data_IF_478774916356
#
_entry.id   IF_478774916356
#
_cell.length_a   1.000
_cell.length_b   1.000
_cell.length_c   1.000
_cell.angle_alpha   90.00
_cell.angle_beta   90.00
_cell.angle_gamma   90.00
#
_symmetry.space_group_name_H-M   'P 1'
#
loop_
_entity.id
_entity.type
_entity.pdbx_description
1 polymer ?
#
# COMPACT_ATOMS: atom_id res chain seq x y z
N UNK A 1 -4.24 18.71 21.45
CA UNK A 1 -5.09 18.74 22.90
C UNK A 1 -4.19 19.08 23.93
N UNK A 2 -3.50 19.91 24.69
CA UNK A 2 -2.79 20.17 25.43
C UNK A 2 -2.84 18.47 26.64
N UNK A 3 -3.91 17.81 26.58
CA UNK A 3 -3.86 16.64 27.59
C UNK A 3 -3.79 15.77 26.87
N UNK A 4 -3.81 15.04 25.78
CA UNK A 4 -2.97 14.18 25.06
C UNK A 4 -1.39 14.41 25.09
N UNK A 5 -1.10 15.34 24.85
CA UNK A 5 0.74 15.80 25.18
C UNK A 5 0.71 15.35 26.24
N UNK A 6 0.43 15.72 27.47
CA UNK A 6 0.76 15.05 28.45
C UNK A 6 0.83 13.95 28.96
N UNK A 7 -0.53 13.22 28.35
CA UNK A 7 -0.50 12.08 28.28
C UNK A 7 0.69 11.13 28.04
N UNK A 8 1.11 11.34 27.06
CA UNK A 8 2.40 10.80 26.00
C UNK A 8 3.55 11.10 26.22
N UNK A 9 3.98 12.05 27.21
CA UNK A 9 5.02 12.47 28.07
C UNK A 9 6.15 11.14 27.50
N UNK A 10 5.68 9.81 28.35
CA UNK A 10 6.59 9.21 28.38
C UNK A 10 7.14 8.60 26.89
N UNK A 11 6.19 8.74 26.10
CA UNK A 11 7.04 8.23 24.35
C UNK A 11 7.10 9.21 23.67
N UNK A 12 6.95 10.55 23.62
CA UNK A 12 6.81 11.44 22.62
C UNK A 12 8.47 11.59 22.31
N UNK A 13 9.21 11.32 23.59
CA UNK A 13 10.70 11.72 22.86
C UNK A 13 11.21 10.60 21.49
N UNK A 14 10.71 9.59 21.26
CA UNK A 14 10.74 8.44 20.63
C UNK A 14 9.92 8.80 19.42
N UNK A 15 9.54 9.22 18.81
CA UNK A 15 8.16 9.33 18.08
C UNK A 15 8.65 10.40 16.57
N UNK A 16 8.21 10.34 15.47
CA UNK A 16 9.23 10.51 14.41
C UNK A 16 8.78 12.31 14.87
N UNK A 17 7.56 12.58 15.30
CA UNK A 17 7.63 14.28 14.79
C UNK A 17 6.98 14.06 16.24
N UNK A 18 6.84 15.93 16.50
CA UNK A 18 6.17 16.00 18.14
C UNK A 18 5.68 17.26 17.33
N UNK A 19 5.35 17.75 16.52
CA UNK A 19 4.23 18.28 15.78
C UNK A 19 3.02 18.36 16.18
N UNK A 20 2.10 19.58 16.36
CA UNK A 20 0.25 18.81 16.51
C UNK A 20 -0.19 18.79 15.32
N UNK A 21 0.68 19.05 13.82
CA UNK A 21 -0.19 18.09 13.15
C UNK A 21 -0.10 16.62 13.29
N UNK A 22 1.00 15.93 13.78
CA UNK A 22 1.56 14.45 13.80
C UNK A 22 0.66 13.83 15.15
N UNK A 23 0.44 14.68 15.89
CA UNK A 23 -0.39 14.39 17.01
C UNK A 23 -1.75 14.35 16.78
N UNK A 24 -2.38 15.20 15.70
CA UNK A 24 -3.39 15.36 15.46
C UNK A 24 -3.99 14.42 14.60
N UNK A 25 -3.48 13.51 13.70
CA UNK A 25 -3.88 12.38 12.92
C UNK A 25 -4.50 11.65 13.66
N UNK A 26 -3.82 11.03 14.51
CA UNK A 26 -3.94 9.93 15.85
C UNK A 26 -5.31 10.13 16.10
N UNK A 27 -5.67 11.86 16.54
CA UNK A 27 -6.60 11.84 16.89
C UNK A 27 -8.25 12.13 16.32
N UNK A 28 -7.77 12.67 15.39
CA UNK A 28 -8.98 12.76 14.01
C UNK A 28 -9.34 11.30 13.66
N UNK A 29 -8.19 9.95 13.66
CA UNK A 29 -8.28 9.33 13.07
C UNK A 29 -9.02 7.66 14.41
N UNK A 30 -9.52 8.35 15.63
CA UNK A 30 -10.37 8.06 16.73
C UNK A 30 -11.48 9.08 17.02
N UNK A 31 -11.71 10.19 16.04
CA UNK A 31 -12.66 10.83 16.57
C UNK A 31 -12.73 11.92 17.79
N UNK A 32 -11.24 12.12 18.14
CA UNK A 32 -10.90 12.71 19.29
C UNK A 32 -11.22 12.17 20.54
N UNK A 33 -10.97 10.84 20.71
CA UNK A 33 -11.49 9.68 21.80
C UNK A 33 -9.76 9.37 22.27
N UNK A 34 -9.49 10.03 23.30
CA UNK A 34 -7.95 10.37 23.39
C UNK A 34 -7.55 8.89 24.04
N UNK A 35 -8.31 8.00 24.73
CA UNK A 35 -7.95 6.54 24.77
C UNK A 35 -7.38 5.80 23.90
N UNK A 36 -8.75 5.82 23.07
CA UNK A 36 -8.26 4.95 21.46
C UNK A 36 -7.05 5.59 21.01
N UNK A 37 -6.94 7.28 20.71
CA UNK A 37 -5.86 7.65 20.35
C UNK A 37 -4.77 7.43 20.42
N UNK A 38 -4.19 7.77 22.10
CA UNK A 38 -3.56 6.85 22.59
C UNK A 38 -3.20 5.36 22.78
N UNK A 39 -4.12 4.49 22.99
CA UNK A 39 -3.72 3.35 22.48
C UNK A 39 -3.17 2.73 21.15
N UNK A 40 -3.88 3.57 19.75
CA UNK A 40 -3.17 3.67 18.95
C UNK A 40 -2.00 3.75 18.05
N UNK A 41 -1.71 5.05 19.11
CA UNK A 41 -0.15 5.71 19.02
C UNK A 41 0.57 4.99 19.72
N UNK A 42 0.71 4.11 20.75
CA UNK A 42 1.66 3.22 21.79
C UNK A 42 1.78 2.18 20.52
N UNK A 43 1.08 1.56 19.81
CA UNK A 43 1.00 0.16 19.31
C UNK A 43 2.02 0.41 17.86
N UNK A 44 2.11 1.87 17.44
CA UNK A 44 2.95 2.23 16.27
C UNK A 44 4.37 2.09 17.04
N UNK A 45 5.02 2.06 18.30
CA UNK A 45 6.36 1.53 18.46
C UNK A 45 6.64 0.20 18.15
N UNK A 46 6.10 -0.14 17.59
CA UNK A 46 6.79 -1.44 16.27
C UNK A 46 7.08 -1.08 15.14
N UNK A 47 7.30 0.08 14.72
CA UNK A 47 8.06 0.64 13.49
C UNK A 47 9.73 0.47 12.90
N UNK A 48 9.75 1.12 14.54
CA UNK A 48 11.59 0.78 14.78
C UNK A 48 11.87 0.14 15.06
N UNK A 49 11.37 -1.18 15.34
CA UNK A 49 11.73 -2.31 14.62
C UNK A 49 12.01 -3.08 12.98
N UNK A 50 11.48 -2.36 12.41
CA UNK A 50 11.37 -2.88 10.96
C UNK A 50 12.14 -2.17 10.07
N UNK A 51 12.71 -0.93 10.71
CA UNK A 51 14.06 0.02 9.62
C UNK A 51 14.90 -0.28 10.47
N UNK A 52 15.50 -0.74 11.58
CA UNK A 52 16.54 -0.72 12.47
C UNK A 52 16.19 -0.07 13.49
N UNK A 53 17.01 -0.10 14.50
CA UNK A 53 16.54 0.83 15.73
C UNK A 53 17.39 1.83 15.52
N UNK A 54 17.62 3.16 16.51
CA UNK A 54 18.24 4.60 16.38
C UNK A 54 19.67 4.03 16.28
N UNK A 55 20.21 2.90 16.45
CA UNK A 55 21.86 2.74 16.00
C UNK A 55 22.03 2.19 14.66
N UNK A 56 21.31 1.68 13.80
CA UNK A 56 21.47 1.44 12.60
C UNK A 56 21.17 3.19 11.65
N UNK A 57 22.79 3.10 11.10
CA UNK A 57 23.01 4.02 10.30
C UNK A 57 22.38 4.38 8.94
N UNK A 58 21.95 2.90 8.37
CA UNK A 58 21.07 2.67 7.43
C UNK A 58 20.06 1.59 7.55
N UNK A 59 18.88 1.46 6.62
CA UNK A 59 17.69 0.47 6.95
C UNK A 59 18.27 -0.74 6.04
N UNK A 60 17.90 -1.85 6.35
CA UNK A 60 18.96 -3.38 5.77
C UNK A 60 18.13 -3.02 4.22
N UNK A 61 19.67 -3.55 3.86
CA UNK A 61 19.17 -4.03 2.17
C UNK A 61 17.98 -4.86 1.80
N UNK A 62 17.05 -4.69 1.20
CA UNK A 62 16.12 -5.50 0.57
C UNK A 62 15.94 -6.63 -0.43
N UNK A 63 15.50 -7.97 -0.35
CA UNK A 63 15.76 -8.99 -1.39
C UNK A 63 15.82 -8.15 -2.88
N UNK A 64 17.04 -8.54 -3.77
CA UNK A 64 16.90 -8.04 -4.97
C UNK A 64 15.94 -8.47 -5.65
N UNK A 65 15.12 -9.66 -5.27
CA UNK A 65 13.73 -9.62 -5.94
C UNK A 65 12.49 -8.92 -5.47
N UNK A 66 12.69 -8.37 -4.57
CA UNK A 66 11.44 -7.44 -4.07
C UNK A 66 12.08 -6.01 -5.13
N UNK A 67 13.28 -5.59 -5.10
CA UNK A 67 13.65 -4.34 -5.26
C UNK A 67 13.26 -4.72 -7.06
N UNK A 68 13.45 -5.73 -7.42
CA UNK A 68 13.22 -5.67 -9.45
C UNK A 68 11.67 -6.29 -9.54
N UNK A 69 11.17 -6.68 -9.27
CA UNK A 69 9.75 -7.48 -9.48
C UNK A 69 8.85 -7.20 -8.39
N UNK A 70 8.77 -6.06 -7.23
CA UNK A 70 8.03 -5.53 -6.42
C UNK A 70 7.70 -4.27 -7.33
N UNK A 71 6.15 -4.24 -7.71
CA UNK A 71 5.51 -3.22 -8.54
C UNK A 71 5.29 -1.87 -8.16
N UNK A 72 5.17 -0.73 -8.55
CA UNK A 72 4.73 0.60 -8.10
C UNK A 72 6.03 1.34 -7.67
N UNK A 73 5.66 2.85 -7.47
CA UNK A 73 6.68 3.76 -7.19
C UNK A 73 5.96 4.94 -6.98
N UNK A 74 7.15 6.13 -6.50
CA UNK A 74 6.50 7.53 -6.62
C UNK A 74 6.82 8.54 -7.94
N UNK A 75 5.94 8.81 -8.18
CA UNK A 75 5.79 9.41 -9.59
C UNK A 75 5.50 11.02 -9.41
N UNK A 76 6.35 12.00 -9.26
CA UNK A 76 4.97 13.55 -9.48
C UNK A 76 4.49 14.08 -8.17
N UNK A 77 3.99 14.88 -8.25
CA UNK A 77 3.34 15.36 -7.09
C UNK A 77 1.63 15.96 -8.14
N UNK A 78 0.63 16.40 -6.80
CA UNK A 78 -1.05 16.84 -7.17
C UNK A 78 -0.54 18.25 -7.12
N UNK A 79 -0.86 18.64 -7.97
CA UNK A 79 -1.10 20.54 -7.52
C UNK A 79 -1.62 20.75 -6.55
N UNK A 80 -1.68 20.22 -5.43
CA UNK A 80 -1.53 20.78 -4.08
C UNK A 80 -0.21 20.40 -3.39
N UNK A 81 0.70 19.70 -4.47
CA UNK A 81 2.58 19.51 -3.59
C UNK A 81 2.30 17.93 -2.88
N UNK A 82 1.15 17.56 -3.06
CA UNK A 82 1.03 15.94 -2.45
C UNK A 82 2.04 15.17 -3.49
N UNK A 83 2.74 14.33 -2.44
CA UNK A 83 3.43 13.39 -3.77
C UNK A 83 2.64 12.29 -3.77
N UNK A 84 2.56 11.54 -5.07
CA UNK A 84 1.82 10.64 -6.04
C UNK A 84 2.50 9.36 -5.74
N UNK A 85 2.19 8.28 -5.57
CA UNK A 85 2.47 7.10 -5.56
C UNK A 85 1.20 6.04 -6.39
N UNK A 86 2.34 5.26 -7.75
CA UNK A 86 1.48 4.29 -8.33
C UNK A 86 1.86 2.51 -8.26
N UNK A 87 0.75 1.95 -8.16
CA UNK A 87 0.82 0.54 -7.83
C UNK A 87 0.22 -0.10 -8.98
N UNK A 88 0.96 -0.96 -9.58
CA UNK A 88 0.71 -1.58 -10.77
C UNK A 88 0.55 -2.89 -10.76
N UNK A 89 -0.90 -3.31 -10.43
CA UNK A 89 -1.37 -4.39 -9.94
C UNK A 89 -1.41 -5.64 -11.36
N UNK A 90 -1.86 -5.50 -12.75
CA UNK A 90 -1.62 -6.52 -13.71
C UNK A 90 -0.64 -7.84 -13.71
N UNK A 91 0.72 -6.80 -13.79
CA UNK A 91 1.84 -7.56 -13.72
C UNK A 91 2.64 -8.05 -12.95
N UNK A 92 1.75 -8.05 -12.00
CA UNK A 92 2.41 -8.16 -10.13
C UNK A 92 2.42 -9.98 -10.20
N UNK A 93 3.60 -10.31 -9.86
CA UNK A 93 3.94 -12.10 -9.90
C UNK A 93 3.85 -12.06 -8.13
N UNK A 94 2.86 -11.82 -7.37
CA UNK A 94 2.24 -12.06 -5.83
C UNK A 94 3.12 -13.35 -5.75
N UNK A 95 2.64 -14.58 -6.56
CA UNK A 95 3.04 -15.68 -6.29
C UNK A 95 4.62 -15.99 -6.38
N UNK A 96 5.25 -15.53 -7.44
CA UNK A 96 6.79 -15.33 -6.98
C UNK A 96 7.20 -15.00 -6.40
N UNK A 97 7.01 -13.56 -5.89
CA UNK A 97 7.35 -12.73 -4.86
C UNK A 97 7.08 -13.98 -3.26
N UNK A 98 6.04 -14.18 -3.17
CA UNK A 98 5.71 -14.81 -1.77
C UNK A 98 6.66 -16.19 -1.69
N UNK A 99 7.04 -16.84 -2.86
CA UNK A 99 7.94 -17.69 -3.28
C UNK A 99 9.58 -17.37 -2.87
N UNK A 100 9.40 -16.30 -3.30
CA UNK A 100 11.12 -15.80 -3.06
C UNK A 100 11.52 -14.34 -2.27
N UNK A 101 10.45 -14.25 -1.62
CA UNK A 101 10.88 -13.51 -0.25
C UNK A 101 9.97 -13.14 0.84
N UNK A 102 9.95 -13.42 2.24
CA UNK A 102 9.52 -13.49 3.22
C UNK A 102 8.36 -12.50 3.27
N UNK A 103 7.12 -12.91 3.84
CA UNK A 103 6.07 -11.70 4.16
C UNK A 103 6.48 -10.59 4.96
N UNK A 104 7.74 -10.91 6.12
CA UNK A 104 8.24 -9.57 6.39
C UNK A 104 8.90 -8.83 5.90
N UNK A 105 9.51 -9.40 4.71
CA UNK A 105 10.76 -8.53 3.95
C UNK A 105 9.44 -7.69 2.71
N UNK A 106 8.41 -7.96 2.84
CA UNK A 106 7.41 -7.27 1.72
C UNK A 106 7.08 -6.44 2.53
N UNK A 107 6.82 -6.67 4.07
CA UNK A 107 6.15 -5.63 4.68
C UNK A 107 6.93 -4.35 5.20
N UNK A 108 8.55 -5.13 5.47
CA UNK A 108 9.36 -3.96 5.63
C UNK A 108 9.50 -3.39 4.60
N UNK A 109 9.33 -3.50 2.85
CA UNK A 109 9.37 -2.74 2.11
C UNK A 109 8.26 -1.73 2.23
N UNK A 110 7.48 -2.33 2.43
CA UNK A 110 6.09 -0.82 2.19
C UNK A 110 6.34 -0.17 3.09
N UNK A 111 6.71 -0.46 3.91
CA UNK A 111 6.70 0.49 5.38
C UNK A 111 8.26 1.66 5.28
N UNK A 112 9.26 1.33 4.39
CA UNK A 112 10.18 1.71 3.68
C UNK A 112 9.16 2.90 2.85
N UNK A 113 8.72 2.15 1.84
CA UNK A 113 7.94 3.19 0.83
C UNK A 113 7.10 3.92 1.58
N UNK A 114 6.38 4.15 2.66
CA UNK A 114 5.70 4.78 3.50
C UNK A 114 6.80 5.65 4.05
N UNK A 115 8.14 5.91 4.55
CA UNK A 115 8.77 6.56 5.09
C UNK A 115 9.47 7.45 4.16
N UNK A 116 9.69 6.82 2.83
CA UNK A 116 9.99 7.65 1.82
C UNK A 116 8.83 8.62 1.55
N UNK A 117 7.89 8.39 1.30
CA UNK A 117 6.40 9.53 1.01
C UNK A 117 6.54 10.44 2.28
N UNK A 118 6.65 10.23 3.36
CA UNK A 118 6.59 10.51 4.64
C UNK A 118 7.87 11.78 4.22
N UNK A 119 8.81 11.40 4.28
CA UNK A 119 9.97 12.86 3.93
C UNK A 119 9.59 13.19 2.70
N UNK A 120 8.98 12.84 1.79
CA UNK A 120 8.90 13.90 0.43
C UNK A 120 7.76 14.71 0.90
N UNK A 121 6.24 14.64 1.54
CA UNK A 121 5.76 15.59 2.25
C UNK A 121 6.47 16.32 3.26
N UNK A 122 7.50 16.21 3.81
CA UNK A 122 8.30 17.58 4.99
C UNK A 122 8.96 18.50 4.12
N UNK A 123 9.64 17.51 2.83
CA UNK A 123 10.06 18.48 1.87
C UNK A 123 9.40 19.43 0.72
N UNK A 124 8.76 18.44 0.62
CA UNK A 124 7.17 19.42 -0.35
C UNK A 124 6.50 20.27 0.86
N UNK A 125 6.75 20.39 2.46
CA UNK A 125 6.01 21.27 3.25
C UNK A 125 6.92 22.66 3.16
N UNK A 126 8.24 22.05 3.12
CA UNK A 126 9.48 23.26 3.20
C UNK A 126 9.46 23.74 2.05
N UNK A 127 9.50 22.99 1.01
CA UNK A 127 9.88 24.06 -0.83
C UNK A 127 8.19 24.74 -0.32
N UNK A 128 7.12 24.73 -0.51
CA UNK A 128 5.74 25.37 -0.74
C UNK A 128 5.02 26.11 0.47
N UNK A 129 6.34 26.29 2.00
CA UNK A 129 6.34 27.07 2.95
C UNK A 129 4.52 26.68 3.73
N UNK A 130 4.16 25.48 3.45
CA UNK A 130 2.48 24.90 4.09
C UNK A 130 2.63 23.64 3.98
N UNK A 131 2.09 23.24 5.29
CA UNK A 131 2.14 21.61 5.51
C UNK A 131 1.46 20.70 4.18
N UNK A 132 2.55 19.93 3.90
CA UNK A 132 2.41 18.68 3.32
C UNK A 132 2.21 17.53 4.07
N UNK A 133 0.82 16.75 4.10
CA UNK A 133 0.90 15.35 5.02
C UNK A 133 0.39 14.12 4.77
N UNK A 134 -0.06 14.49 3.45
CA UNK A 134 -1.40 13.56 2.51
C UNK A 134 -0.74 13.25 0.95
N UNK A 135 -0.74 12.12 1.03
CA UNK A 135 -0.42 11.13 -0.40
C UNK A 135 -2.05 11.02 -1.26
N UNK A 136 -1.49 11.26 -2.93
CA UNK A 136 -2.37 10.43 -3.56
C UNK A 136 -1.82 9.46 -4.07
N UNK A 137 -2.74 8.50 -4.39
CA UNK A 137 -2.56 6.88 -5.06
C UNK A 137 -3.19 6.66 -6.17
N UNK A 138 -2.59 6.20 -7.16
CA UNK A 138 -2.92 5.99 -8.40
C UNK A 138 -2.33 4.19 -8.72
N UNK A 139 -3.88 3.83 -8.44
CA UNK A 139 -4.17 2.25 -8.55
C UNK A 139 -4.67 1.52 -10.28
N UNK A 140 -3.15 1.18 -10.81
CA UNK A 140 -3.54 1.02 -12.34
C UNK A 140 -4.28 -0.59 -12.05
N UNK A 141 -5.62 -1.25 -12.19
CA UNK A 141 -6.13 -2.19 -12.09
C UNK A 141 -5.90 -2.92 -13.24
N UNK A 142 -5.11 -2.44 -14.95
CA UNK A 142 -5.38 -3.16 -15.80
C UNK A 142 -4.83 -4.48 -15.23
N UNK A 143 -4.86 -5.28 -16.37
CA UNK A 143 -4.46 -6.52 -15.94
C UNK A 143 -4.95 -7.92 -14.32
N UNK A 144 -5.71 -6.88 -13.88
CA UNK A 144 -6.20 -7.79 -12.53
C UNK A 144 -6.84 -8.82 -12.95
N UNK A 145 -6.84 -9.83 -12.25
CA UNK A 145 -7.09 -11.40 -12.60
C UNK A 145 -7.08 -12.19 -11.75
N UNK A 146 -7.80 -13.96 -11.59
CA UNK A 146 -8.07 -14.50 -10.57
C UNK A 146 -6.35 -15.09 -10.12
N UNK A 147 -4.93 -14.27 -10.73
CA UNK A 147 -3.81 -15.26 -9.92
C UNK A 147 -3.69 -14.33 -9.02
N UNK A 148 -4.50 -12.87 -8.79
CA UNK A 148 -4.29 -11.95 -8.04
C UNK A 148 -4.81 -12.24 -6.90
N UNK A 149 -6.08 -13.27 -6.69
CA UNK A 149 -7.22 -13.92 -5.86
C UNK A 149 -6.50 -14.82 -4.73
N UNK A 150 -5.46 -15.48 -5.32
CA UNK A 150 -4.54 -16.24 -4.57
C UNK A 150 -4.88 -16.12 -3.14
N UNK A 151 -5.10 -16.90 -2.20
CA UNK A 151 -5.55 -16.77 -0.50
C UNK A 151 -4.35 -16.32 0.03
N UNK A 152 -2.85 -16.70 -0.13
CA UNK A 152 -1.82 -16.37 0.53
C UNK A 152 -1.36 -15.29 -0.02
N UNK A 153 -1.52 -14.52 -1.05
CA UNK A 153 -1.33 -12.96 -1.57
C UNK A 153 -2.68 -12.13 -0.91
N UNK A 154 -4.29 -12.57 -1.59
CA UNK A 154 -4.93 -11.67 -0.76
C UNK A 154 -4.95 -11.44 1.24
N UNK A 155 -4.14 -12.51 2.07
CA UNK A 155 -3.78 -12.55 3.13
C UNK A 155 -2.98 -11.56 3.40
N UNK A 156 -1.53 -11.76 2.44
CA UNK A 156 -0.82 -11.03 3.01
C UNK A 156 -1.27 -9.25 2.43
N UNK A 157 -1.43 -9.61 1.41
CA UNK A 157 -2.05 -7.85 0.72
C UNK A 157 -3.46 -7.18 2.27
N UNK A 158 -4.10 -7.73 2.85
CA UNK A 158 -4.98 -7.70 3.82
C UNK A 158 -4.00 -7.14 5.14
N UNK A 159 -2.70 -7.85 5.48
CA UNK A 159 -1.62 -7.35 6.40
C UNK A 159 -0.99 -6.03 6.37
N UNK A 160 -0.80 -5.80 4.74
CA UNK A 160 -0.22 -5.12 4.59
C UNK A 160 -0.99 -3.10 4.49
N UNK A 161 -2.32 -4.05 4.41
CA UNK A 161 -3.65 -2.69 4.46
C UNK A 161 -3.39 -2.27 5.70
N UNK A 162 -3.78 -3.40 6.57
CA UNK A 162 -3.98 -3.22 8.02
C UNK A 162 -2.77 -2.38 8.48
N UNK A 163 -1.27 -2.69 8.50
CA UNK A 163 -0.56 -2.26 8.91
C UNK A 163 -0.58 -0.54 8.23
N UNK A 164 -0.76 -0.43 6.98
CA UNK A 164 -1.77 1.02 6.63
C UNK A 164 -2.17 2.02 7.87
N UNK A 165 -3.25 1.59 7.72
CA UNK A 165 -4.58 1.88 8.24
C UNK A 165 -3.69 2.36 10.00
N UNK A 166 -2.75 1.24 10.74
CA UNK A 166 -3.03 1.05 12.15
C UNK A 166 -1.69 2.01 12.17
N UNK A 167 -0.79 1.87 11.21
CA UNK A 167 0.37 3.64 11.28
C UNK A 167 0.55 4.91 10.78
N UNK A 168 -0.06 4.83 9.89
CA UNK A 168 -0.33 6.00 8.96
C UNK A 168 -1.67 6.83 8.80
N UNK A 169 -2.05 6.59 10.40
CA UNK A 169 -3.70 7.42 9.98
C UNK A 169 -3.48 8.88 9.44
N UNK A 170 -4.66 8.97 8.58
CA UNK A 170 -5.07 10.06 8.32
C UNK A 170 -4.20 10.67 7.13
N UNK A 171 -3.32 10.00 6.35
CA UNK A 171 -2.02 10.30 5.51
C UNK A 171 -2.62 9.63 3.85
N UNK A 172 -3.96 9.11 3.88
CA UNK A 172 -4.39 9.13 1.90
C UNK A 172 -5.35 10.13 2.20
N UNK A 173 -4.39 10.88 1.14
CA UNK A 173 -5.42 12.26 0.26
C UNK A 173 -7.07 11.72 -0.39
N UNK A 174 -6.41 10.58 -1.50
CA UNK A 174 -7.18 9.76 -2.63
C UNK A 174 -6.39 9.10 -3.12
N UNK A 175 -7.36 7.73 -3.22
CA UNK A 175 -6.99 6.85 -4.41
C UNK A 175 -7.77 6.33 -5.15
N UNK A 176 -7.54 6.54 -6.51
CA UNK A 176 -7.79 6.43 -8.31
C UNK A 176 -7.69 4.85 -8.37
N UNK A 177 -8.71 4.30 -8.53
CA UNK A 177 -8.84 2.65 -9.14
C UNK A 177 -8.55 3.31 -10.62
N UNK A 178 -8.05 2.87 -11.56
CA UNK A 178 -8.04 3.70 -13.41
C UNK A 178 -8.24 1.76 -13.63
N UNK A 179 -8.61 1.48 -14.44
CA UNK A 179 -8.62 0.55 -15.65
C UNK A 179 -9.48 -0.47 -14.91
N UNK A 180 -10.11 -0.34 -13.95
CA UNK A 180 -10.83 -1.66 -13.35
C UNK A 180 -11.28 -2.49 -14.00
N UNK A 181 -10.89 -4.04 -14.32
CA UNK A 181 -11.62 -5.14 -14.80
C UNK A 181 -12.74 -5.64 -14.57
N UNK A 182 -13.87 -6.74 -14.62
CA UNK A 182 -14.82 -6.70 -14.46
C UNK A 182 -14.91 -7.95 -13.04
N UNK A 183 -13.88 -8.32 -12.71
CA UNK A 183 -13.82 -8.74 -11.68
C UNK A 183 -12.86 -7.80 -10.64
N UNK A 184 -12.50 -7.32 -10.31
CA UNK A 184 -12.56 -5.85 -9.68
C UNK A 184 -13.49 -5.91 -8.42
N UNK A 185 -14.65 -5.63 -8.45
CA UNK A 185 -15.62 -6.04 -7.73
C UNK A 185 -15.63 -7.29 -6.22
N UNK A 186 -15.30 -8.23 -7.34
CA UNK A 186 -14.84 -9.37 -6.28
C UNK A 186 -13.53 -9.13 -5.53
N UNK A 187 -12.30 -8.76 -5.92
CA UNK A 187 -10.92 -8.40 -5.21
C UNK A 187 -10.90 -7.50 -4.42
N UNK A 188 -11.89 -6.26 -4.67
CA UNK A 188 -12.11 -5.61 -3.71
C UNK A 188 -13.04 -5.98 -2.48
N UNK A 189 -14.10 -6.94 -2.65
CA UNK A 189 -14.75 -7.53 -1.43
C UNK A 189 -13.98 -8.16 -0.47
N UNK A 190 -12.88 -8.59 -1.17
CA UNK A 190 -11.99 -9.60 -0.37
C UNK A 190 -10.94 -8.67 0.70
N UNK A 191 -10.92 -7.05 0.01
CA UNK A 191 -9.94 -6.47 0.93
C UNK A 191 -10.56 -4.90 1.65
N UNK A 192 -11.57 -5.17 1.33
CA UNK A 192 -12.52 -3.78 1.90
C UNK A 192 -12.54 -3.58 3.22
N UNK A 193 -12.50 -5.03 4.03
CA UNK A 193 -12.18 -5.12 5.55
C UNK A 193 -11.25 -5.01 6.53
N UNK A 194 -10.12 -4.33 5.56
CA UNK A 194 -8.77 -4.21 6.01
C UNK A 194 -9.05 -2.40 5.85
N UNK A 195 -9.68 -2.10 5.29
CA UNK A 195 -9.68 -0.67 5.17
C UNK A 195 -10.72 0.40 5.86
N UNK A 196 -10.56 1.32 6.58
CA UNK A 196 -11.23 2.17 7.48
C UNK A 196 -12.18 2.82 6.73
N UNK A 197 -13.31 3.11 7.68
CA UNK A 197 -14.60 4.21 6.67
C UNK A 197 -14.04 5.00 5.79
N UNK A 198 -13.00 5.90 6.66
CA UNK A 198 -12.03 7.14 5.81
C UNK A 198 -11.20 6.67 4.55
N UNK A 199 -10.52 5.50 4.92
CA UNK A 199 -10.00 5.13 3.58
C UNK A 199 -11.26 4.98 2.50
N UNK A 200 -12.36 4.10 2.44
CA UNK A 200 -12.88 3.46 2.00
C UNK A 200 -14.03 4.76 1.14
N UNK A 201 -14.04 5.97 1.74
CA UNK A 201 -14.99 7.23 0.82
C UNK A 201 -13.37 7.95 0.26
N UNK A 202 -12.08 7.58 0.50
CA UNK A 202 -11.36 8.46 -0.26
C UNK A 202 -10.95 7.24 -1.39
N UNK A 203 -11.37 6.30 -1.69
CA UNK A 203 -11.42 5.68 -3.14
C UNK A 203 -12.31 6.14 -3.87
N UNK A 204 -11.69 6.23 -5.40
CA UNK A 204 -12.42 6.77 -6.25
C UNK A 204 -12.29 5.59 -7.78
N UNK A 205 -13.51 5.38 -7.52
CA UNK A 205 -12.95 3.81 -9.10
C UNK A 205 -13.28 4.96 -10.26
N UNK A 206 -12.47 5.13 -11.58
CA UNK A 206 -12.53 5.71 -12.56
C UNK A 206 -13.02 4.58 -13.88
N UNK A 207 -13.86 5.44 -14.73
CA UNK A 207 -14.18 4.84 -15.79
C UNK A 207 -13.47 5.24 -17.26
N UNK A 208 -14.15 5.12 -17.91
CA UNK A 208 -12.93 5.25 -19.31
C UNK A 208 -12.25 6.97 -19.56
N UNK A 209 -12.97 7.57 -18.90
CA UNK A 209 -12.25 9.01 -18.94
C UNK A 209 -11.25 8.92 -17.48
N UNK A 210 -10.71 8.05 -17.36
CA UNK A 210 -9.76 7.74 -15.82
C UNK A 210 -8.68 9.14 -16.40
N UNK A 211 -8.00 9.43 -17.51
CA UNK A 211 -6.99 10.01 -17.90
C UNK A 211 -7.49 11.80 -17.50
N UNK A 212 -8.74 11.99 -18.16
CA UNK A 212 -8.79 13.06 -17.83
C UNK A 212 -9.35 13.55 -16.46
N UNK A 213 -9.56 12.52 -15.78
CA UNK A 213 -9.97 12.73 -14.47
C UNK A 213 -8.83 13.03 -13.59
N UNK A 214 -7.88 12.31 -13.90
CA UNK A 214 -6.27 12.74 -13.15
C UNK A 214 -5.96 13.99 -13.64
N UNK A 215 -6.10 14.37 -14.98
CA UNK A 215 -5.51 15.91 -15.40
C UNK A 215 -6.05 16.98 -14.49
N UNK A 216 -6.94 16.37 -14.29
CA UNK A 216 -7.97 17.99 -12.77
C UNK A 216 -7.56 18.02 -11.89
N UNK A 217 -6.62 16.85 -11.29
CA UNK A 217 -6.11 16.76 -9.76
C UNK A 217 -4.26 17.01 -9.80
N UNK A 218 -3.71 16.56 -11.30
CA UNK A 218 -2.17 16.71 -11.00
C UNK A 218 -1.84 17.26 -12.89
N UNK A 219 -0.99 18.44 -12.66
CA UNK A 219 -0.61 18.74 -13.23
C UNK A 219 -0.07 17.51 -14.69
N UNK A 220 -0.44 17.83 -15.77
CA UNK A 220 0.17 17.28 -16.78
C UNK A 220 1.74 16.64 -16.96
N UNK A 221 2.50 17.79 -16.51
CA UNK A 221 4.04 17.57 -16.15
C UNK A 221 4.08 16.60 -15.27
N UNK A 222 3.12 16.50 -14.37
CA UNK A 222 3.87 15.75 -13.09
C UNK A 222 3.38 14.25 -13.24
N UNK A 223 2.75 13.94 -14.47
CA UNK A 223 2.04 12.12 -14.80
C UNK A 223 2.56 12.09 -15.64
N UNK A 224 3.42 10.39 -15.40
CA UNK A 224 3.65 9.85 -16.44
C UNK A 224 2.84 9.99 -18.25
N UNK A 225 3.56 9.78 -19.59
CA UNK A 225 2.55 10.03 -20.56
C UNK A 225 1.88 8.84 -20.57
N UNK A 226 2.20 7.39 -19.93
CA UNK A 226 1.26 6.39 -20.04
C UNK A 226 0.15 6.82 -19.23
N UNK A 227 -0.31 7.50 -18.36
CA UNK A 227 -1.24 7.61 -17.10
C UNK A 227 -2.21 9.10 -17.99
N UNK A 228 -1.57 9.23 -18.68
CA UNK A 228 -2.12 10.78 -19.98
C UNK A 228 -1.57 12.18 -19.61
N UNK A 229 -0.34 11.94 -19.15
CA UNK A 229 0.64 13.40 -18.97
C UNK A 229 1.40 13.89 -19.89
N UNK A 230 2.21 14.15 -19.21
CA UNK A 230 3.48 14.37 -20.39
C UNK A 230 5.01 14.34 -19.47
N UNK A 231 4.85 13.56 -18.65
CA UNK A 231 6.29 13.55 -18.31
C UNK A 231 6.75 12.03 -18.60
N UNK A 232 8.26 12.41 -19.43
CA UNK A 232 8.60 11.00 -20.00
C UNK A 232 10.37 10.74 -18.30
N UNK A 233 10.72 9.84 -18.66
CA UNK A 233 12.33 9.70 -17.84
C UNK A 233 13.26 10.51 -19.07
N UNK A 234 14.52 10.89 -18.99
CA UNK A 234 15.22 11.49 -19.25
C UNK A 234 15.78 11.10 -20.57
N UNK A 235 16.05 9.75 -20.69
CA UNK A 235 15.71 8.75 -22.14
C UNK A 235 14.16 8.85 -23.39
N UNK A 236 13.22 9.72 -22.30
CA UNK A 236 11.98 9.51 -23.10
C UNK A 236 11.18 8.65 -23.19
N UNK A 237 11.52 7.74 -22.22
CA UNK A 237 10.68 6.26 -21.87
C UNK A 237 9.09 6.84 -20.59
N UNK A 238 7.84 6.66 -21.92
CA UNK A 238 6.59 7.60 -21.62
C UNK A 238 6.43 6.88 -19.97
N UNK A 239 7.07 5.62 -19.80
CA UNK A 239 6.82 4.64 -18.36
C UNK A 239 6.96 5.27 -16.97
N UNK A 240 8.08 6.23 -17.49
CA UNK A 240 8.73 6.56 -16.45
C UNK A 240 9.68 5.85 -15.39
N UNK A 241 10.08 4.34 -16.49
CA UNK A 241 10.47 3.25 -15.36
C UNK A 241 11.68 3.61 -14.36
N UNK A 242 12.14 4.40 -14.48
CA UNK A 242 13.47 4.78 -13.34
C UNK A 242 12.80 5.25 -12.05
N UNK A 243 10.88 5.61 -12.42
CA UNK A 243 10.86 5.89 -10.79
C UNK A 243 9.30 5.03 -10.49
N UNK A 244 8.90 4.30 -11.43
CA UNK A 244 7.97 3.08 -11.28
C UNK A 244 8.27 1.99 -11.68
N UNK A 245 8.54 0.84 -10.70
CA UNK A 245 8.43 -0.30 -11.11
C UNK A 245 7.41 -0.90 -11.80
N UNK A 246 7.45 -1.74 -12.70
CA UNK A 246 6.30 -2.10 -13.43
C UNK A 246 5.90 -4.14 -13.09
N UNK A 247 7.32 -4.31 -12.33
CA UNK A 247 6.67 -5.89 -12.09
C UNK A 247 7.50 -6.72 -12.83
N UNK A 248 6.24 -7.50 -13.02
CA UNK A 248 6.50 -8.75 -13.92
C UNK A 248 7.00 -10.19 -13.44
N UNK A 249 6.77 -11.70 -14.43
CA UNK A 249 7.21 -12.75 -13.63
C UNK A 249 8.34 -12.95 -12.84
N UNK A 250 8.49 -13.12 -11.35
CA UNK A 250 9.43 -13.12 -11.36
C UNK A 250 10.32 -15.30 -11.60
N UNK A 251 12.24 -14.77 -11.83
CA UNK A 251 12.22 -15.87 -12.29
C UNK A 251 12.54 -16.97 -11.41
N UNK A 252 12.61 -18.57 -11.51
CA UNK A 252 12.30 -19.38 -10.97
C UNK A 252 13.52 -19.30 -9.89
N UNK A 253 14.93 -18.61 -10.13
CA UNK A 253 16.04 -19.26 -9.68
C UNK A 253 15.75 -18.08 -8.26
N UNK A 254 14.90 -17.02 -8.33
CA UNK A 254 14.88 -16.75 -6.80
C UNK A 254 14.23 -17.37 -5.58
N UNK A 255 13.21 -18.41 -6.57
CA UNK A 255 12.48 -19.08 -5.72
C UNK A 255 13.50 -19.42 -4.43
N UNK A 256 13.01 -20.04 -3.25
CA UNK A 256 13.73 -20.07 -1.94
C UNK A 256 12.62 -20.78 -1.24
N UNK A 257 11.29 -21.67 -1.90
CA UNK A 257 10.40 -22.68 -1.23
C UNK A 257 9.41 -22.53 -2.11
N UNK A 258 8.87 -23.93 -2.69
CA UNK A 258 8.35 -24.22 -3.38
C UNK A 258 6.26 -24.37 -2.90
N UNK A 259 6.07 -24.10 -2.09
CA UNK A 259 4.69 -24.14 -1.22
C UNK A 259 4.99 -23.33 0.30
N UNK A 260 3.79 -22.56 0.36
CA UNK A 260 3.32 -22.11 1.82
C UNK A 260 2.61 -22.64 2.58
N UNK A 261 2.68 -23.05 3.61
CA UNK A 261 2.06 -23.57 4.76
C UNK A 261 0.67 -22.88 4.61
N UNK A 262 -0.18 -24.31 4.79
CA UNK A 262 -1.56 -23.73 4.44
C UNK A 262 -2.38 -24.61 5.58
N UNK A 263 -3.19 -23.73 6.35
CA UNK A 263 -4.01 -24.72 7.51
C UNK A 263 -5.36 -25.10 6.37
N UNK A 264 -5.78 -26.30 6.47
CA UNK A 264 -6.85 -26.95 5.55
C UNK A 264 -8.08 -26.77 6.30
N UNK A 265 -9.33 -26.69 6.09
CA UNK A 265 -10.34 -26.69 6.77
C UNK A 265 -10.97 -27.90 6.75
N UNK A 266 -10.83 -28.45 6.25
CA UNK A 266 -11.42 -30.03 5.95
C UNK A 266 -10.39 -31.15 5.98
N UNK A 267 -10.68 -32.71 6.27
CA UNK A 267 -9.78 -33.48 6.14
C UNK A 267 -10.86 -34.60 6.04
N UNK A 268 -10.57 -35.13 5.05
CA UNK A 268 -12.38 -36.72 4.47
C UNK A 268 -10.86 -37.77 4.67
N UNK A 269 -11.42 -38.83 4.65
CA UNK A 269 -10.56 -40.12 4.59
C UNK A 269 -11.55 -40.67 3.28
N UNK A 270 -11.18 -40.78 1.93
CA UNK A 270 -11.95 -41.57 0.95
C UNK A 270 -11.53 -42.92 0.34
N UNK A 271 -12.57 -43.75 0.80
CA UNK A 271 -11.88 -45.25 0.45
C UNK A 271 -11.85 -45.50 -0.98
N UNK A 272 -10.71 -46.18 -1.23
CA UNK A 272 -10.44 -46.96 -2.57
C UNK A 272 -11.87 -47.02 -3.52
N UNK A 273 -11.99 -46.35 -4.50
CA UNK A 273 -12.72 -46.40 -5.76
C UNK A 273 -14.14 -45.78 -4.71
N UNK A 274 -14.59 -44.85 -3.92
CA UNK A 274 -15.33 -43.97 -3.85
C UNK A 274 -14.55 -42.55 -3.74
N UNK A 275 -15.67 -41.38 -4.23
CA UNK A 275 -15.61 -39.97 -3.54
C UNK A 275 -15.84 -39.24 -3.40
N UNK A 276 -15.55 -38.29 -2.71
CA UNK A 276 -15.63 -36.78 -1.79
C UNK A 276 -16.99 -35.79 -2.92
N UNK A 277 -17.58 -35.43 -2.90
CA UNK A 277 -18.10 -34.25 -3.43
C UNK A 277 -18.58 -32.60 -2.34
N UNK A 278 -18.27 -31.66 -2.67
CA UNK A 278 -18.96 -30.61 -1.89
C UNK A 278 -19.72 -29.76 -2.86
N UNK A 279 -20.94 -29.82 -2.56
CA UNK A 279 -21.91 -28.63 -3.01
C UNK A 279 -21.95 -27.58 -2.92
N UNK A 280 -22.02 -26.56 -3.79
CA UNK A 280 -22.24 -25.07 -3.70
C UNK A 280 -23.27 -24.46 -4.18
N UNK A 281 -24.60 -24.05 -3.12
CA UNK A 281 -25.63 -23.29 -4.31
C UNK A 281 -25.23 -21.82 -4.47
N UNK A 282 -25.16 -21.47 -5.61
CA UNK A 282 -24.95 -20.30 -5.72
C UNK A 282 -26.04 -19.51 -6.38
N UNK A 283 -26.77 -18.74 -5.43
CA UNK A 283 -28.03 -17.63 -5.93
C UNK A 283 -27.40 -16.26 -6.87
N UNK A 284 -28.11 -16.70 -8.39
CA UNK A 284 -27.67 -15.20 -8.93
C UNK A 284 -28.76 -13.98 -8.23
N UNK A 285 -28.04 -12.64 -7.91
CA UNK A 285 -28.79 -11.93 -7.60
C UNK A 285 -29.60 -11.26 -9.09
#
# INVERSE_FOLDING_TARGET
SPQFRENLQDVLPSLPSQDDYFLLKWLRARCFDLPKSEAMLRKVRGAPHFLGGPRQTAPPALPQVIRKYMSGGMCGYDREGSPIWYDIIGPLDAKGLLFSASKQDLLKNKFRDCEVLRRECEQQSKKLGKKIEMVLMVYDCEGLGLKHLWKPAVDTYGELLSMFEENYPESLKRLFIVKAPKIFPVAYNLVKHFLSEDTRKKVVVLGSNWKEVLQKYIDPEQIPVEYGGTLTDPDGDPKCSSKINYGGDVPQHYYVRDQLAQQYEHTVVVNRGSSHQVEYEILFP
#
